data_IF_608541665241
#
_entry.id   IF_608541665241
#
_cell.length_a   1.000
_cell.length_b   1.000
_cell.length_c   1.000
_cell.angle_alpha   90.00
_cell.angle_beta   90.00
_cell.angle_gamma   90.00
#
_symmetry.space_group_name_H-M   'P 1'
#
loop_
_entity.id
_entity.type
_entity.pdbx_description
1 polymer ?
#
# COMPACT_ATOMS: atom_id res chain seq x y z
N UNK A 1 -0.02 -0.43 17.77
CA UNK A 1 -1.26 -0.54 17.14
C UNK A 1 -0.53 1.08 17.33
N UNK A 2 -1.59 2.15 16.45
CA UNK A 2 -1.81 3.61 16.09
C UNK A 2 -3.15 4.14 16.34
N UNK A 3 -3.06 5.01 16.92
CA UNK A 3 -4.13 5.93 16.74
C UNK A 3 -3.83 6.62 15.37
N UNK A 4 -5.36 7.18 14.81
CA UNK A 4 -5.55 8.12 13.73
C UNK A 4 -4.54 9.48 13.30
N UNK A 5 -4.86 10.00 14.41
CA UNK A 5 -3.81 11.04 14.37
C UNK A 5 -2.17 10.95 13.83
N UNK A 6 -1.72 9.51 14.06
CA UNK A 6 -0.32 8.99 14.57
C UNK A 6 -0.02 8.46 13.01
N UNK A 7 -1.11 8.51 12.10
CA UNK A 7 -0.59 7.41 10.86
C UNK A 7 -1.07 8.39 9.74
N UNK A 8 -2.28 9.26 9.38
CA UNK A 8 -3.29 9.90 8.41
C UNK A 8 -2.07 10.92 7.24
N UNK A 9 -1.09 11.33 8.12
CA UNK A 9 0.23 11.97 7.35
C UNK A 9 0.77 10.68 6.60
N UNK A 10 1.14 9.60 6.85
CA UNK A 10 2.20 8.76 6.51
C UNK A 10 1.35 8.44 5.18
N UNK A 11 0.12 8.27 5.62
CA UNK A 11 -0.09 7.41 4.11
C UNK A 11 -1.23 7.81 3.11
N UNK A 12 -0.84 9.68 3.90
CA UNK A 12 -1.48 10.67 2.90
C UNK A 12 -2.85 10.74 2.14
N UNK A 13 -3.76 10.58 3.47
CA UNK A 13 -5.44 10.23 3.36
C UNK A 13 -5.71 11.45 4.96
N UNK A 14 -6.41 12.28 4.20
CA UNK A 14 -7.46 13.11 4.93
C UNK A 14 -8.22 12.05 6.25
N UNK A 15 -7.98 13.19 7.46
CA UNK A 15 -9.40 12.14 8.42
C UNK A 15 -10.52 12.12 7.96
N UNK A 16 -10.95 12.87 7.66
CA UNK A 16 -12.33 12.82 7.08
C UNK A 16 -12.65 11.86 5.91
N UNK A 17 -11.67 11.44 4.91
CA UNK A 17 -12.02 10.03 4.38
C UNK A 17 -11.78 9.19 5.16
N UNK A 18 -10.77 8.98 5.97
CA UNK A 18 -10.69 7.58 6.56
C UNK A 18 -12.19 7.25 7.65
N UNK A 19 -12.81 8.23 8.33
CA UNK A 19 -13.46 8.40 9.01
C UNK A 19 -15.10 7.97 8.15
N UNK A 20 -15.30 8.49 6.90
CA UNK A 20 -16.28 8.03 6.04
C UNK A 20 -15.99 6.63 5.71
N UNK A 21 -14.49 6.11 5.08
CA UNK A 21 -14.66 4.73 4.73
C UNK A 21 -14.67 4.21 5.66
N UNK A 22 -14.70 4.32 7.07
CA UNK A 22 -14.67 3.12 7.80
C UNK A 22 -16.22 3.03 8.39
N UNK A 23 -16.84 4.05 7.86
CA UNK A 23 -18.21 4.01 8.30
C UNK A 23 -19.27 3.67 7.23
N UNK A 24 -18.48 3.83 5.89
CA UNK A 24 -19.33 3.31 4.86
C UNK A 24 -19.35 2.24 3.86
N UNK A 25 -17.31 2.06 4.37
CA UNK A 25 -17.15 0.69 3.09
C UNK A 25 -17.19 -0.52 4.29
N UNK A 26 -17.16 -1.70 3.65
CA UNK A 26 -17.10 -3.35 4.00
C UNK A 26 -15.39 -3.42 4.26
N UNK A 27 -14.77 -2.37 5.58
CA UNK A 27 -13.64 -2.64 5.29
C UNK A 27 -13.36 -4.47 5.79
N UNK A 28 -12.10 -5.16 5.44
CA UNK A 28 -12.27 -6.58 5.38
C UNK A 28 -11.17 -6.70 6.75
N UNK A 29 -10.41 -5.64 7.30
CA UNK A 29 -9.56 -5.98 8.41
C UNK A 29 -10.12 -5.62 9.46
N UNK A 30 -10.17 -6.70 10.26
CA UNK A 30 -11.25 -6.45 12.09
C UNK A 30 -10.21 -5.37 12.74
N UNK A 31 -11.05 -4.82 13.56
CA UNK A 31 -10.82 -3.72 14.47
C UNK A 31 -11.00 -3.69 15.40
N UNK A 32 -10.42 -3.83 16.25
CA UNK A 32 -10.28 -3.93 17.84
C UNK A 32 -11.29 -3.20 18.02
N UNK A 33 -12.23 -3.78 19.11
CA UNK A 33 -12.97 -3.55 19.72
C UNK A 33 -13.00 -1.76 20.86
N UNK A 34 -13.54 -0.51 20.60
CA UNK A 34 -13.58 0.30 20.85
C UNK A 34 -14.44 0.72 22.12
N UNK A 35 -13.98 1.53 23.23
CA UNK A 35 -14.65 1.70 24.54
C UNK A 35 -15.17 2.95 23.90
N UNK A 36 -16.85 3.74 24.23
CA UNK A 36 -16.84 5.18 24.52
C UNK A 36 -16.15 5.85 24.61
N UNK A 37 -15.74 7.05 24.55
CA UNK A 37 -14.73 7.88 25.16
C UNK A 37 -13.15 7.72 24.91
N UNK A 38 -13.00 6.88 24.06
CA UNK A 38 -11.44 6.17 23.88
C UNK A 38 -11.09 6.21 22.51
N UNK A 39 -10.06 6.56 22.09
CA UNK A 39 -9.86 6.56 21.14
C UNK A 39 -9.42 5.34 20.19
N UNK A 40 -9.69 5.12 18.93
CA UNK A 40 -9.89 3.80 18.12
C UNK A 40 -8.40 3.91 17.76
N UNK A 41 -8.16 2.45 18.36
CA UNK A 41 -6.54 1.54 17.69
C UNK A 41 -6.30 0.87 16.32
N UNK A 42 -5.54 1.36 15.85
CA UNK A 42 -5.29 0.39 14.30
C UNK A 42 -4.28 -0.33 14.50
N UNK A 43 -4.28 -1.76 14.11
CA UNK A 43 -3.37 -2.93 13.43
C UNK A 43 -2.59 -2.22 12.40
N UNK A 44 -1.70 -2.80 11.84
CA UNK A 44 -0.75 -2.79 10.96
C UNK A 44 -1.51 -3.10 9.19
N UNK A 45 -2.36 -4.19 9.20
CA UNK A 45 -3.47 -4.51 8.43
C UNK A 45 -4.66 -3.45 8.00
N UNK A 46 -5.43 -2.88 9.34
CA UNK A 46 -5.76 -1.66 9.18
C UNK A 46 -5.34 -0.60 8.39
N UNK A 47 -3.98 -0.36 8.65
CA UNK A 47 -3.76 1.22 8.42
C UNK A 47 -2.99 0.44 7.25
N UNK A 48 -2.51 -0.62 6.60
CA UNK A 48 -2.53 -0.61 5.39
C UNK A 48 -3.14 -1.11 4.47
N UNK A 49 -4.37 -1.39 5.40
CA UNK A 49 -5.77 -1.64 3.95
C UNK A 49 -6.50 -0.21 3.73
N UNK A 50 -6.07 0.94 4.52
CA UNK A 50 -6.44 2.24 4.24
C UNK A 50 -5.41 3.00 3.11
N UNK A 51 -4.18 2.61 3.62
CA UNK A 51 -3.43 2.90 3.16
C UNK A 51 -3.28 2.42 1.04
N UNK A 52 -3.61 1.68 1.25
CA UNK A 52 -3.72 0.76 -0.69
C UNK A 52 -5.54 1.21 -0.86
N UNK A 53 -6.51 1.55 -0.14
CA UNK A 53 -7.57 1.99 -0.75
C UNK A 53 -7.40 3.56 -0.96
N UNK A 54 -6.39 4.37 -0.04
CA UNK A 54 -5.76 5.73 -0.49
C UNK A 54 -5.46 5.99 -1.90
N UNK A 55 -4.38 5.04 -2.14
CA UNK A 55 -3.47 4.70 -3.29
C UNK A 55 -4.17 4.38 -4.42
N UNK A 56 -5.30 3.72 -4.14
CA UNK A 56 -6.22 3.41 -5.58
C UNK A 56 -7.16 4.29 -5.64
N UNK A 57 -7.76 4.95 -4.30
CA UNK A 57 -8.73 6.00 -5.17
C UNK A 57 -8.00 7.56 -5.39
N UNK A 58 -6.83 7.68 -4.96
CA UNK A 58 -6.14 8.77 -6.35
C UNK A 58 -5.62 8.14 -7.72
N UNK A 59 -5.70 6.96 -7.71
CA UNK A 59 -5.41 6.30 -8.93
C UNK A 59 -6.91 6.55 -9.59
N UNK A 60 -7.89 7.08 -9.31
CA UNK A 60 -9.39 6.76 -9.92
C UNK A 60 -10.13 5.58 -9.50
N UNK A 61 -9.89 5.13 -8.78
CA UNK A 61 -10.06 3.65 -8.75
C UNK A 61 -11.48 4.15 -7.26
N UNK A 62 -13.03 3.80 -7.46
CA UNK A 62 -14.35 3.58 -6.44
C UNK A 62 -13.09 3.08 -5.32
N UNK A 63 -13.57 3.64 -3.86
CA UNK A 63 -13.57 2.98 -3.06
C UNK A 63 -13.63 1.64 -2.69
N UNK A 64 -14.83 1.19 -2.94
CA UNK A 64 -15.32 0.28 -2.46
C UNK A 64 -14.43 -1.38 -3.80
N UNK A 65 -14.28 -1.21 -4.86
CA UNK A 65 -12.93 -1.64 -5.33
C UNK A 65 -11.79 -1.60 -4.64
N UNK A 66 -11.39 -0.84 -4.18
CA UNK A 66 -10.17 -0.60 -3.50
C UNK A 66 -10.11 -1.94 -2.23
N UNK A 67 -11.23 -1.64 -1.81
CA UNK A 67 -10.92 -2.89 -0.55
C UNK A 67 -10.70 -3.66 -0.66
N UNK A 68 -11.32 -3.98 -1.57
CA UNK A 68 -11.39 -5.54 -2.55
C UNK A 68 -9.69 -5.83 -2.84
N UNK A 69 -9.45 -4.97 -3.86
CA UNK A 69 -8.23 -5.21 -4.32
C UNK A 69 -6.63 -5.39 -3.12
N UNK A 70 -7.38 -4.33 -1.80
CA UNK A 70 -6.58 -4.35 -0.67
C UNK A 70 -6.65 -5.59 0.27
N UNK A 71 -7.52 -5.91 0.50
CA UNK A 71 -7.59 -7.53 0.97
C UNK A 71 -7.02 -8.09 0.28
N UNK A 72 -6.82 -8.78 -1.08
CA UNK A 72 -6.64 -9.42 -2.22
C UNK A 72 -4.67 -9.24 -1.47
N UNK A 73 -4.54 -7.94 -1.37
CA UNK A 73 -3.05 -7.87 -1.57
C UNK A 73 -2.45 -7.95 -0.15
N UNK A 74 -3.42 -7.66 0.92
CA UNK A 74 -2.81 -8.08 1.73
C UNK A 74 -2.82 -9.71 2.21
N UNK A 75 -3.55 -10.42 2.20
CA UNK A 75 -3.50 -11.81 2.07
C UNK A 75 -2.11 -12.20 1.13
N UNK A 76 -1.89 -11.97 0.09
CA UNK A 76 -1.04 -12.40 -0.51
C UNK A 76 0.23 -11.75 0.43
N UNK A 77 0.22 -10.84 0.77
CA UNK A 77 1.39 -10.50 1.37
C UNK A 77 2.32 -11.92 2.94
N UNK A 78 0.50 -11.94 3.59
CA UNK A 78 0.78 -12.85 4.78
C UNK A 78 1.36 -14.22 4.17
N UNK A 79 0.35 -14.66 2.88
CA UNK A 79 0.46 -16.22 2.80
C UNK A 79 2.05 -16.32 1.78
N UNK A 80 2.72 -15.82 1.65
CA UNK A 80 3.83 -15.60 1.34
C UNK A 80 5.21 -15.44 2.38
N UNK A 81 5.17 -15.16 3.30
CA UNK A 81 6.25 -15.36 4.46
C UNK A 81 7.39 -14.06 4.60
N UNK A 82 7.01 -13.30 3.27
CA UNK A 82 8.15 -12.41 3.03
C UNK A 82 8.30 -12.03 1.54
N UNK A 83 7.12 -12.16 0.30
CA UNK A 83 7.02 -11.91 -0.46
C UNK A 83 7.22 -10.28 -0.37
N UNK A 84 7.91 -10.02 -1.49
CA UNK A 84 7.45 -8.16 -1.01
C UNK A 84 6.37 -8.26 -2.66
N UNK A 85 5.35 -7.88 -2.24
CA UNK A 85 4.31 -7.50 -2.82
C UNK A 85 4.91 -6.64 -3.95
N UNK A 86 3.96 -6.82 -5.39
CA UNK A 86 4.65 -5.94 -6.96
C UNK A 86 5.07 -4.84 -6.29
N UNK A 87 5.87 -3.98 -6.82
CA UNK A 87 6.85 -2.35 -6.31
C UNK A 87 5.31 -1.64 -6.89
N UNK A 88 4.95 -1.98 -8.06
CA UNK A 88 4.03 -1.45 -8.80
C UNK A 88 2.49 -2.18 -9.61
N UNK A 89 1.43 -1.42 -9.66
CA UNK A 89 0.00 -1.90 -10.36
C UNK A 89 0.16 -0.57 -11.30
N UNK A 90 0.07 -1.28 -12.69
CA UNK A 90 -0.41 -0.14 -13.81
C UNK A 90 -1.66 -0.75 -14.27
N UNK A 91 -2.15 0.19 -15.11
CA UNK A 91 -3.67 -0.41 -15.39
C UNK A 91 -3.94 1.39 -16.17
N UNK A 92 -4.74 0.85 -17.02
CA UNK A 92 -5.51 2.11 -17.97
C UNK A 92 -6.50 2.42 -17.16
N UNK A 93 -6.68 3.98 -16.74
CA UNK A 93 -7.46 4.46 -16.22
C UNK A 93 -9.21 4.65 -16.43
N UNK A 94 -9.24 3.82 -15.41
CA UNK A 94 -10.85 3.75 -15.13
C UNK A 94 -11.28 2.16 -15.49
N UNK A 95 -9.80 1.64 -15.97
CA UNK A 95 -10.62 0.38 -16.10
C UNK A 95 -8.93 -0.63 -15.62
N UNK A 96 -9.33 -1.12 -14.35
CA UNK A 96 -8.88 -2.29 -13.31
C UNK A 96 -8.77 -3.20 -14.07
N UNK A 97 -8.95 -4.23 -15.26
CA UNK A 97 -9.13 -5.28 -15.47
C UNK A 97 -7.96 -5.63 -16.33
N UNK A 98 -7.38 -4.05 -16.98
CA UNK A 98 -5.91 -4.34 -17.53
C UNK A 98 -4.97 -4.62 -16.18
N UNK A 99 -5.49 -4.51 -15.05
CA UNK A 99 -4.25 -3.87 -14.22
C UNK A 99 -3.07 -5.30 -14.54
N UNK A 100 -1.96 -5.05 -15.19
CA UNK A 100 -0.49 -5.21 -14.46
C UNK A 100 0.33 -4.89 -13.24
N UNK A 101 0.78 -6.19 -12.50
CA UNK A 101 1.83 -5.75 -11.55
C UNK A 101 3.42 -6.56 -11.28
N UNK A 102 4.02 -5.01 -11.33
CA UNK A 102 5.28 -5.92 -11.83
C UNK A 102 6.44 -4.96 -10.82
N UNK A 103 7.45 -5.63 -10.73
CA UNK A 103 8.59 -4.95 -9.90
C UNK A 103 9.35 -3.94 -10.21
N UNK A 104 9.84 -3.52 -11.57
CA UNK A 104 9.72 -2.84 -12.36
C UNK A 104 8.92 -2.04 -13.46
N UNK A 105 8.83 -0.45 -13.62
CA UNK A 105 7.76 -0.17 -14.51
C UNK A 105 8.56 -0.82 -16.22
N UNK A 106 9.93 -1.14 -16.13
CA UNK A 106 10.03 -2.09 -17.51
C UNK A 106 9.80 -3.03 -18.03
N UNK A 107 9.09 -4.06 -17.06
CA UNK A 107 8.56 -5.07 -16.82
C UNK A 107 6.77 -4.89 -17.00
N UNK A 108 6.68 -3.75 -17.36
CA UNK A 108 4.93 -3.27 -17.99
C UNK A 108 5.12 -3.39 -19.29
N UNK A 109 4.39 -4.67 -20.13
CA UNK A 109 3.59 -3.97 -21.15
C UNK A 109 2.54 -3.30 -21.36
N UNK A 110 3.20 -2.05 -21.82
CA UNK A 110 1.97 -0.85 -22.34
C UNK A 110 1.51 -0.94 -23.06
N UNK A 111 2.05 -1.80 -24.90
CA UNK A 111 1.36 -1.49 -25.53
C UNK A 111 -0.07 -3.02 -25.33
N UNK A 112 0.35 -3.79 -24.33
CA UNK A 112 -0.69 -4.93 -24.05
C UNK A 112 -1.75 -4.25 -23.55
N UNK A 113 -1.46 -3.21 -22.47
CA UNK A 113 -2.49 -2.54 -21.76
C UNK A 113 -3.12 -1.67 -22.85
N UNK A 114 -2.76 -0.98 -23.72
CA UNK A 114 -3.84 -0.27 -24.69
C UNK A 114 -4.51 -1.14 -25.79
N UNK A 115 -4.22 -2.26 -26.10
CA UNK A 115 -5.07 -3.14 -27.24
C UNK A 115 -6.39 -2.98 -26.49
N UNK A 116 -6.96 -2.71 -25.86
CA UNK A 116 -8.12 -3.17 -25.17
C UNK A 116 -9.29 -1.47 -25.22
N UNK A 117 -8.54 -0.59 -25.62
CA UNK A 117 -9.57 0.96 -25.75
C UNK A 117 -8.79 1.09 -26.55
N UNK A 118 -10.15 2.01 -27.37
CA UNK A 118 -9.91 2.49 -28.71
C UNK A 118 -9.50 4.24 -28.95
N UNK A 119 -8.90 4.52 -28.19
CA UNK A 119 -8.79 5.91 -27.77
C UNK A 119 -7.65 5.87 -28.11
N UNK A 120 -7.40 7.49 -29.06
CA UNK A 120 -6.03 8.02 -29.69
C UNK A 120 -4.75 8.00 -28.72
N UNK A 121 -5.39 8.24 -27.63
CA UNK A 121 -4.08 8.21 -26.50
C UNK A 121 -4.13 7.73 -25.14
N UNK A 122 -4.21 6.72 -24.64
CA UNK A 122 -3.67 5.42 -23.59
C UNK A 122 -3.43 6.39 -22.17
N UNK A 123 -4.39 6.82 -20.80
CA UNK A 123 -3.77 7.35 -19.83
C UNK A 123 -4.14 6.35 -19.13
N UNK A 124 -2.67 6.16 -18.28
CA UNK A 124 -2.41 5.00 -17.33
C UNK A 124 -2.40 5.90 -16.14
N UNK A 125 -2.51 4.69 -14.99
CA UNK A 125 -2.50 5.10 -13.57
C UNK A 125 -2.34 4.15 -13.07
N UNK A 126 -1.07 4.81 -12.50
CA UNK A 126 0.10 3.84 -11.45
C UNK A 126 -0.07 4.32 -10.00
N UNK A 127 0.05 3.05 -9.50
CA UNK A 127 0.11 2.56 -7.87
C UNK A 127 1.13 1.91 -7.55
N UNK A 128 2.43 2.57 -6.64
CA UNK A 128 3.41 2.16 -6.08
C UNK A 128 3.42 1.52 -4.49
N UNK A 129 2.31 -0.15 -5.10
CA UNK A 129 2.10 -0.51 -4.01
C UNK A 129 2.90 -0.85 -2.51
N UNK A 130 4.58 -1.41 -3.19
CA UNK A 130 5.50 -1.52 -2.45
C UNK A 130 5.97 -0.41 -1.54
N UNK A 131 5.98 1.00 -2.47
CA UNK A 131 6.48 1.97 -1.20
C UNK A 131 5.02 2.08 -0.38
N UNK A 132 3.75 2.23 -0.93
CA UNK A 132 3.05 2.03 0.31
C UNK A 132 3.04 1.02 1.79
N UNK A 133 3.49 -0.32 1.07
CA UNK A 133 3.74 -1.16 2.52
C UNK A 133 5.37 -0.57 2.95
N UNK A 134 5.97 -0.35 2.59
CA UNK A 134 7.29 0.20 3.10
C UNK A 134 7.01 1.52 4.29
N UNK A 135 6.29 2.28 3.69
CA UNK A 135 5.77 3.21 4.65
C UNK A 135 4.96 2.86 5.81
N UNK A 136 4.01 1.63 5.35
CA UNK A 136 3.20 1.08 6.54
C UNK A 136 4.37 0.57 7.29
N UNK A 137 5.06 0.11 6.58
CA UNK A 137 6.34 -0.97 7.88
C UNK A 137 7.02 -0.10 8.71
N UNK A 138 7.75 1.03 8.33
CA UNK A 138 8.62 1.99 8.60
C UNK A 138 7.25 2.30 10.07
N UNK A 139 6.47 2.76 9.68
CA UNK A 139 5.38 3.46 11.20
C UNK A 139 5.40 2.38 12.07
N UNK A 140 4.97 1.13 11.82
CA UNK A 140 5.22 0.11 12.74
C UNK A 140 6.17 -0.35 13.58
N UNK A 141 7.62 -0.14 12.87
CA UNK A 141 8.62 -0.16 13.00
C UNK A 141 9.17 -0.11 14.40
N UNK A 142 9.77 -1.14 15.23
CA UNK A 142 10.47 -0.85 16.70
C UNK A 142 11.76 0.21 16.75
N UNK A 143 12.77 0.79 17.61
CA UNK A 143 13.46 1.29 17.81
C UNK A 143 14.74 0.67 17.21
N UNK A 144 14.32 -0.94 17.71
CA UNK A 144 15.68 -1.99 17.56
C UNK A 144 15.87 -1.90 16.24
N UNK A 145 14.35 -2.38 15.72
CA UNK A 145 14.59 -2.69 14.10
C UNK A 145 14.83 -1.86 13.41
N UNK A 146 15.11 -0.51 13.71
CA UNK A 146 16.07 0.77 12.92
C UNK A 146 17.88 0.48 13.17
N UNK A 147 17.63 0.33 14.24
CA UNK A 147 19.55 0.07 14.63
C UNK A 147 20.31 -1.16 13.99
N UNK A 148 19.62 -2.31 13.74
CA UNK A 148 20.14 -3.47 13.08
C UNK A 148 20.53 -3.13 11.13
N UNK A 149 19.95 -1.75 10.81
CA UNK A 149 20.02 -1.03 9.69
C UNK A 149 21.13 -0.93 9.42
N UNK A 150 21.56 -0.01 10.64
CA UNK A 150 22.58 1.04 10.61
C UNK A 150 24.22 0.43 10.81
N UNK A 151 23.66 -0.90 11.31
CA UNK A 151 25.14 -1.68 11.59
C UNK A 151 25.86 -2.45 10.61
N UNK A 152 24.44 -3.07 9.98
CA UNK A 152 25.28 -3.93 8.10
C UNK A 152 25.70 -3.04 7.50
N UNK A 153 25.52 -1.53 7.63
CA UNK A 153 26.22 -0.94 6.42
C UNK A 153 27.68 -0.18 6.46
N UNK A 154 28.14 -0.12 8.28
CA UNK A 154 29.37 0.05 8.47
C UNK A 154 30.44 -1.01 8.70
N UNK A 155 30.39 -2.13 8.41
CA UNK A 155 30.72 -3.28 8.49
C UNK A 155 31.37 -3.91 7.14
N UNK A 156 31.08 -3.56 5.70
CA UNK A 156 31.44 -3.57 4.32
C UNK A 156 32.81 -2.17 4.02
N UNK A 157 33.04 -1.62 4.46
CA UNK A 157 34.37 -0.96 4.26
C UNK A 157 35.58 -1.65 4.74
N UNK A 158 35.82 -2.30 5.36
CA UNK A 158 37.27 -2.33 6.25
C UNK A 158 37.75 -3.36 5.36
N UNK A 159 38.13 -4.34 4.49
CA UNK A 159 38.96 -5.39 3.90
C UNK A 159 39.41 -5.90 2.83
N UNK A 160 39.76 -4.98 2.12
CA UNK A 160 40.49 -5.10 0.73
C UNK A 160 41.50 -3.73 0.82
N UNK A 161 43.16 -4.47 1.36
CA UNK A 161 44.42 -3.39 1.13
C UNK A 161 45.36 -4.14 1.84
N UNK A 162 45.88 -5.13 1.41
CA UNK A 162 47.08 -5.39 1.42
C UNK A 162 47.67 -6.46 0.10
#
# INVERSE_FOLDING_TARGET
MKKLSEFCDTIGAKRGDISNWIERLELKTAYATTVPGSARRFSFDNVLELALINGYAKAGVPPQLGVVIADATIRKLHDHGNAKGREWVVFVAGDLQTAQAADSLDEISFDELTSTQPNDAPVFSMVRVGEIVRRVKRLFATPEDAGERSATRAGRLVGEGR
#
